data_IF_754007715844
#
_entry.id   IF_754007715844
#
_cell.length_a   1.000
_cell.length_b   1.000
_cell.length_c   1.000
_cell.angle_alpha   90.00
_cell.angle_beta   90.00
_cell.angle_gamma   90.00
#
_symmetry.space_group_name_H-M   'P 1'
#
loop_
_entity.id
_entity.type
_entity.pdbx_description
1 polymer ?
#
# COMPACT_ATOMS: atom_id res chain seq x y z
N UNK A 1 17.25 10.68 -12.51
CA UNK A 1 15.90 10.17 -13.35
C UNK A 1 15.74 11.07 -14.43
N UNK A 2 15.38 10.40 -15.39
CA UNK A 2 15.34 11.18 -16.83
C UNK A 2 13.53 12.05 -16.78
N UNK A 3 13.35 13.14 -17.12
CA UNK A 3 12.12 13.68 -16.50
C UNK A 3 10.54 12.78 -17.31
N UNK A 4 11.18 12.37 -18.38
CA UNK A 4 9.91 11.13 -19.12
C UNK A 4 9.36 10.24 -17.69
N UNK A 5 10.92 9.47 -17.28
CA UNK A 5 11.11 8.31 -16.74
C UNK A 5 9.75 8.54 -15.18
N UNK A 6 10.11 10.19 -15.00
CA UNK A 6 9.60 10.97 -13.54
C UNK A 6 8.02 10.51 -13.85
N UNK A 7 7.70 11.68 -15.01
CA UNK A 7 5.88 11.66 -15.15
C UNK A 7 5.54 9.91 -15.55
N UNK A 8 6.17 9.36 -16.14
CA UNK A 8 5.74 7.68 -16.30
C UNK A 8 5.07 7.34 -14.52
N UNK A 9 6.14 7.35 -14.14
CA UNK A 9 6.01 7.05 -12.67
C UNK A 9 4.87 7.74 -11.60
N UNK A 10 5.08 8.95 -11.65
CA UNK A 10 4.01 9.76 -11.38
C UNK A 10 2.18 9.40 -11.67
N UNK A 11 2.20 8.72 -13.20
CA UNK A 11 1.14 8.99 -13.89
C UNK A 11 0.57 6.98 -13.26
N UNK A 12 1.54 6.58 -13.07
CA UNK A 12 1.14 5.14 -12.26
C UNK A 12 0.96 5.36 -11.15
N UNK A 13 1.48 5.65 -10.17
CA UNK A 13 0.83 5.84 -9.20
C UNK A 13 0.23 6.79 -8.60
N UNK A 14 -0.42 7.43 -9.56
CA UNK A 14 -1.57 8.20 -9.24
C UNK A 14 -2.80 6.94 -9.94
N UNK A 15 -3.27 6.28 -10.63
CA UNK A 15 -3.87 5.28 -10.93
C UNK A 15 -3.68 3.99 -10.01
N UNK A 16 -2.82 3.71 -9.41
CA UNK A 16 -2.46 2.84 -8.10
C UNK A 16 -3.29 3.57 -6.94
N UNK A 17 -3.60 5.17 -6.40
CA UNK A 17 -3.74 5.05 -5.59
C UNK A 17 -5.08 5.57 -6.00
N UNK A 18 -5.85 6.02 -7.13
CA UNK A 18 -7.25 5.94 -7.79
C UNK A 18 -7.68 4.85 -7.69
N UNK A 19 -7.15 3.69 -7.97
CA UNK A 19 -7.63 1.83 -7.79
C UNK A 19 -7.91 1.67 -6.29
N UNK A 20 -7.24 2.04 -5.37
CA UNK A 20 -6.96 1.56 -3.95
C UNK A 20 -8.23 2.27 -3.29
N UNK A 21 -8.12 3.79 -3.46
CA UNK A 21 -9.46 4.59 -2.88
C UNK A 21 -10.93 3.86 -3.74
N UNK A 22 -10.91 4.19 -4.90
CA UNK A 22 -12.28 2.88 -5.27
C UNK A 22 -12.65 1.68 -4.66
N UNK A 23 -11.17 0.77 -4.30
CA UNK A 23 -11.77 -0.42 -3.99
C UNK A 23 -12.33 -0.14 -2.37
N UNK A 24 -12.45 0.86 -1.38
CA UNK A 24 -12.34 1.34 -0.37
C UNK A 24 -13.52 1.71 -0.55
N UNK A 25 -14.35 1.73 -1.77
CA UNK A 25 -15.93 2.21 -1.85
C UNK A 25 -16.58 1.27 -2.68
N UNK A 26 -15.99 0.45 -3.02
CA UNK A 26 -16.99 -0.76 -4.15
C UNK A 26 -16.00 -2.20 -4.44
N UNK A 27 -16.82 -2.94 -4.37
CA UNK A 27 -15.82 -4.48 -5.00
C UNK A 27 -15.35 -4.01 -6.37
N UNK A 28 -14.13 -4.95 -6.53
CA UNK A 28 -13.49 -4.88 -7.64
C UNK A 28 -13.84 -5.10 -9.03
N UNK A 29 -14.98 -5.89 -9.03
CA UNK A 29 -15.42 -6.59 -10.26
C UNK A 29 -16.56 -5.11 -10.69
N UNK A 30 -16.94 -4.36 -10.08
CA UNK A 30 -17.41 -3.51 -10.29
C UNK A 30 -17.02 -2.06 -10.72
N UNK A 31 -15.66 -1.92 -10.46
CA UNK A 31 -14.73 -1.06 -11.14
C UNK A 31 -14.50 -1.04 -12.05
N UNK A 32 -14.55 0.29 -13.19
CA UNK A 32 -13.98 0.38 -14.39
C UNK A 32 -12.84 1.00 -14.59
N UNK A 33 -12.33 0.63 -16.06
CA UNK A 33 -11.42 1.67 -16.41
C UNK A 33 -11.60 3.01 -16.24
N UNK A 34 -13.01 3.22 -16.88
CA UNK A 34 -13.64 4.78 -16.96
C UNK A 34 -13.09 5.41 -15.64
N UNK A 35 -13.48 4.76 -15.12
CA UNK A 35 -13.72 5.06 -13.37
C UNK A 35 -12.42 5.53 -12.73
N UNK A 36 -11.22 4.32 -13.14
CA UNK A 36 -10.18 5.39 -12.40
C UNK A 36 -9.42 6.11 -13.56
N UNK A 37 -10.10 5.96 -14.88
CA UNK A 37 -8.80 7.05 -14.92
C UNK A 37 -9.47 8.85 -14.45
N UNK A 38 -11.36 8.71 -14.35
CA UNK A 38 -11.43 9.69 -13.58
C UNK A 38 -11.01 10.03 -12.48
N UNK A 39 -11.08 9.46 -11.85
CA UNK A 39 -10.33 9.31 -10.09
C UNK A 39 -8.69 9.74 -10.30
N UNK A 40 -8.36 8.74 -11.34
CA UNK A 40 -6.54 9.94 -11.30
C UNK A 40 -6.03 10.91 -12.23
N UNK A 41 -7.17 11.14 -12.59
CA UNK A 41 -6.85 12.68 -13.74
C UNK A 41 -6.64 12.70 -14.92
N UNK A 42 -6.36 10.83 -15.60
CA UNK A 42 -5.81 10.34 -17.01
C UNK A 42 -6.46 10.83 -17.88
N UNK A 43 -6.66 9.86 -18.88
CA UNK A 43 -7.26 9.50 -20.38
C UNK A 43 -6.92 8.11 -20.24
N UNK A 44 -7.67 7.03 -21.04
CA UNK A 44 -7.86 5.63 -21.52
C UNK A 44 -7.08 5.81 -21.90
N UNK A 45 -6.43 6.14 -23.10
CA UNK A 45 -4.69 6.00 -23.78
C UNK A 45 -3.90 5.96 -22.59
N UNK A 46 -3.93 6.51 -22.02
CA UNK A 46 -2.97 6.67 -21.27
C UNK A 46 -2.86 5.49 -19.85
N UNK A 47 -3.93 4.89 -19.25
CA UNK A 47 -4.13 3.68 -18.99
C UNK A 47 -3.86 2.38 -19.35
N UNK A 48 -3.54 2.34 -21.03
CA UNK A 48 -3.62 1.42 -21.53
C UNK A 48 -1.66 1.37 -22.13
N UNK A 49 -1.14 2.28 -21.66
CA UNK A 49 -0.09 2.77 -21.81
C UNK A 49 0.83 1.94 -20.55
N UNK A 50 0.34 2.17 -19.84
CA UNK A 50 0.54 1.56 -18.33
C UNK A 50 0.36 0.02 -18.18
N UNK A 51 -1.05 -0.65 -18.52
CA UNK A 51 -1.35 -1.42 -17.77
C UNK A 51 -2.89 -2.17 -19.42
N UNK A 52 -2.68 -3.53 -19.50
CA UNK A 52 -3.13 -3.66 -20.46
C UNK A 52 -4.89 -4.49 -19.94
N UNK A 53 -4.99 -4.73 -18.61
CA UNK A 53 -6.39 -5.19 -17.89
C UNK A 53 -6.06 -4.14 -16.37
N UNK A 54 -7.51 -4.07 -15.68
CA UNK A 54 -7.55 -3.99 -14.17
C UNK A 54 -6.75 -4.82 -13.66
N UNK A 55 -6.61 -5.97 -13.93
CA UNK A 55 -5.90 -7.11 -12.96
C UNK A 55 -4.36 -6.80 -13.19
N UNK A 56 -4.05 -6.21 -13.94
CA UNK A 56 -2.28 -6.04 -14.22
C UNK A 56 -2.14 -4.72 -13.35
N UNK A 57 -3.31 -3.75 -13.41
CA UNK A 57 -2.98 -2.36 -12.24
C UNK A 57 -3.26 -3.32 -10.70
N UNK A 58 -4.35 -3.80 -10.56
CA UNK A 58 -4.59 -4.64 -9.26
C UNK A 58 -2.91 -5.07 -8.62
N UNK A 59 -2.72 -6.02 -9.76
CA UNK A 59 -1.26 -6.49 -9.26
C UNK A 59 -0.57 -5.46 -8.58
N UNK A 60 0.05 -4.12 -9.51
CA UNK A 60 1.11 -3.94 -9.28
C UNK A 60 0.39 -2.84 -7.77
N UNK A 61 -0.79 -2.82 -7.61
CA UNK A 61 -1.14 -1.80 -6.34
C UNK A 61 -0.84 -2.60 -5.17
N UNK A 62 -1.56 -4.06 -5.38
CA UNK A 62 -0.92 -4.53 -4.30
C UNK A 62 0.55 -4.84 -3.91
N UNK A 63 1.33 -4.49 -4.48
CA UNK A 63 2.76 -5.21 -4.39
C UNK A 63 3.19 -3.69 -4.20
N UNK A 64 2.54 -2.27 -4.58
CA UNK A 64 2.98 -1.49 -3.91
C UNK A 64 2.21 -1.38 -2.28
N UNK A 65 1.15 -1.71 -2.09
CA UNK A 65 0.65 -1.80 -0.74
C UNK A 65 1.61 -2.75 -0.04
N UNK A 66 1.85 -3.75 -0.14
CA UNK A 66 3.34 -4.84 0.59
C UNK A 66 4.56 -3.79 0.84
N UNK A 67 5.08 -2.81 -0.35
CA UNK A 67 6.27 -3.02 0.01
C UNK A 67 6.04 -1.23 1.35
N UNK A 68 4.61 -0.85 0.81
CA UNK A 68 4.51 0.17 2.22
C UNK A 68 4.54 -0.52 3.55
N UNK A 69 3.80 -1.44 3.88
CA UNK A 69 3.42 -2.04 4.80
C UNK A 69 4.70 -2.53 5.07
N UNK A 70 6.31 -3.03 4.32
CA UNK A 70 7.29 -3.81 4.59
C UNK A 70 8.41 -3.06 5.24
N UNK A 71 8.10 -1.51 4.37
CA UNK A 71 8.36 -0.40 5.00
C UNK A 71 8.22 0.05 6.52
N UNK A 72 6.86 0.17 6.66
CA UNK A 72 6.29 -0.01 7.70
C UNK A 72 6.67 -0.68 9.21
N UNK A 73 6.58 -1.60 8.68
CA UNK A 73 7.01 -2.95 9.50
C UNK A 73 8.49 -3.00 9.91
N UNK A 74 9.38 -2.59 8.97
CA UNK A 74 10.61 -2.45 9.27
C UNK A 74 10.77 -0.91 10.20
N UNK A 75 10.11 0.07 10.41
CA UNK A 75 9.98 1.02 11.38
C UNK A 75 9.55 0.48 12.35
N UNK A 76 8.61 -0.31 12.68
CA UNK A 76 8.26 -0.60 13.89
C UNK A 76 9.11 -1.13 14.75
N UNK A 77 9.76 -2.51 13.75
CA UNK A 77 10.55 -3.24 14.56
C UNK A 77 11.74 -2.46 15.28
N UNK A 78 12.28 -1.73 14.61
CA UNK A 78 13.29 -0.63 14.92
C UNK A 78 13.29 -0.33 16.14
N UNK A 79 12.20 0.33 15.86
CA UNK A 79 11.17 1.30 17.23
C UNK A 79 11.18 -0.46 18.72
N UNK A 80 10.52 -1.19 18.40
CA UNK A 80 10.60 -1.56 18.99
C UNK A 80 11.82 -2.86 19.75
N UNK A 81 12.49 -2.66 19.00
CA UNK A 81 14.35 -3.00 19.55
C UNK A 81 14.83 -1.94 20.21
N UNK A 82 14.64 -1.12 19.80
CA UNK A 82 14.81 0.45 21.29
C UNK A 82 14.69 0.28 22.22
N UNK A 83 12.99 0.06 22.04
CA UNK A 83 12.35 0.32 23.66
C UNK A 83 12.49 -1.12 24.03
N UNK A 84 13.13 -2.00 23.93
CA UNK A 84 13.99 -3.35 24.72
C UNK A 84 14.96 -3.32 25.54
N UNK A 85 15.74 -1.83 24.25
CA UNK A 85 17.18 -2.06 24.78
C UNK A 85 17.00 -1.07 25.91
N UNK A 86 16.26 -0.02 25.93
CA UNK A 86 15.63 0.84 26.74
C UNK A 86 14.98 0.15 28.18
N UNK A 87 14.17 -0.80 28.25
CA UNK A 87 13.38 -1.26 29.09
C UNK A 87 14.08 -2.18 30.39
N UNK A 88 13.90 -1.94 31.37
CA UNK A 88 13.89 -3.10 32.25
C UNK A 88 13.14 -4.60 32.07
N UNK A 89 13.59 -5.42 32.30
CA UNK A 89 13.07 -6.99 31.96
C UNK A 89 11.28 -6.76 32.29
N UNK A 90 11.18 -6.43 33.74
CA UNK A 90 9.87 -6.10 34.64
C UNK A 90 8.54 -5.25 33.38
N UNK A 91 9.25 -4.63 32.48
CA UNK A 91 8.56 -3.33 31.74
C UNK A 91 8.34 -3.98 30.69
N UNK A 92 9.07 -4.97 30.45
CA UNK A 92 8.95 -5.55 28.54
C UNK A 92 7.43 -6.79 28.32
N UNK A 93 6.81 -7.05 29.65
CA UNK A 93 5.37 -7.58 29.47
C UNK A 93 4.48 -6.40 29.44
N UNK A 94 4.78 -4.93 29.53
CA UNK A 94 3.78 -3.84 29.53
C UNK A 94 3.72 -3.65 27.71
N UNK A 95 5.03 -3.67 27.52
CA UNK A 95 5.22 -2.80 26.14
C UNK A 95 5.00 -4.11 24.88
N UNK A 96 5.48 -5.23 24.81
CA UNK A 96 4.97 -6.02 24.46
C UNK A 96 4.01 -6.82 23.40
N UNK A 97 2.67 -6.26 24.32
CA UNK A 97 1.11 -6.41 23.34
C UNK A 97 0.82 -5.14 22.63
N UNK A 98 1.81 -4.05 23.32
CA UNK A 98 1.47 -2.75 22.47
C UNK A 98 1.63 -2.65 21.43
N UNK A 99 3.17 -3.45 21.43
CA UNK A 99 3.86 -3.16 19.78
C UNK A 99 3.20 -4.85 19.02
N UNK A 100 3.20 -5.49 19.14
CA UNK A 100 2.54 -6.57 18.79
C UNK A 100 1.39 -6.71 17.97
N UNK A 101 0.19 -5.80 18.60
CA UNK A 101 -1.44 -5.67 18.66
C UNK A 101 -1.47 -4.91 17.11
N UNK A 102 -0.22 -4.26 16.85
CA UNK A 102 -0.70 -3.53 15.05
C UNK A 102 -0.29 -4.25 14.33
N UNK A 103 0.52 -5.13 14.91
CA UNK A 103 0.98 -6.32 13.47
C UNK A 103 -0.03 -7.54 13.19
N UNK A 104 -0.51 -7.40 13.90
CA UNK A 104 -1.76 -8.91 14.44
C UNK A 104 -2.70 -8.53 13.66
N UNK A 105 -3.20 -7.12 14.08
CA UNK A 105 -4.24 -6.76 13.31
C UNK A 105 -4.53 -6.69 11.70
N UNK A 106 -3.08 -5.69 11.30
CA UNK A 106 -2.83 -5.62 9.92
C UNK A 106 -2.64 -6.59 9.52
N UNK A 107 -2.34 -8.18 9.55
CA UNK A 107 -1.93 -9.62 9.60
C UNK A 107 -3.87 -9.88 9.04
N UNK A 108 -4.63 -10.23 10.31
CA UNK A 108 -5.42 -10.44 9.98
C UNK A 108 -6.88 -9.45 9.13
N UNK A 109 -6.63 -8.75 8.74
CA UNK A 109 -7.30 -7.51 8.11
C UNK A 109 -6.87 -7.98 6.37
N UNK A 110 -5.62 -8.24 6.02
CA UNK A 110 -4.94 -9.02 4.66
C UNK A 110 -4.72 -10.10 4.64
N UNK A 111 -5.10 -11.08 5.41
CA UNK A 111 -4.99 -12.58 5.42
C UNK A 111 -5.84 -12.92 3.87
N UNK A 112 -5.56 -13.20 3.20
CA UNK A 112 -6.23 -13.75 1.72
C UNK A 112 -4.84 -14.25 0.96
#
# INVERSE_FOLDING_TARGET
>A
MKKSESKYFNTAFRMDEAFLELLGKKDMEYITVKEICEAAGVNRSTFYLHYETIGDLMTESIQYMNEQFLEHMKLRAEMFVSKIQECPLDELYLVTPEYLTPYLEYIARNKR
#
